data_IF_943167751892
#
_entry.id   IF_943167751892
#
_cell.length_a   1.000
_cell.length_b   1.000
_cell.length_c   1.000
_cell.angle_alpha   90.00
_cell.angle_beta   90.00
_cell.angle_gamma   90.00
#
_symmetry.space_group_name_H-M   'P 1'
#
loop_
_entity.id
_entity.type
_entity.pdbx_description
1 polymer ?
#
# COMPACT_ATOMS: atom_id res chain seq x y z
N UNK A 1 14.66 12.23 -12.49
CA UNK A 1 14.57 13.54 -11.53
C UNK A 1 14.13 13.05 -10.17
N UNK A 2 15.38 13.45 -8.99
CA UNK A 2 14.68 12.13 -7.54
C UNK A 2 13.51 12.62 -7.21
N UNK A 3 12.88 11.94 -6.35
CA UNK A 3 11.36 12.03 -6.04
C UNK A 3 11.63 13.30 -4.64
N UNK A 4 10.97 13.87 -4.56
CA UNK A 4 10.73 14.79 -3.36
C UNK A 4 9.89 14.24 -2.05
N UNK A 5 10.87 14.07 -1.21
CA UNK A 5 10.34 13.14 0.15
C UNK A 5 8.81 13.92 0.59
N UNK A 6 7.83 13.12 1.15
CA UNK A 6 6.94 13.78 1.38
C UNK A 6 6.96 15.22 2.65
N UNK A 7 7.73 15.52 3.64
CA UNK A 7 8.24 16.46 3.98
C UNK A 7 8.68 17.65 2.86
N UNK A 8 9.48 17.34 2.18
CA UNK A 8 9.79 18.63 1.31
C UNK A 8 8.59 18.69 0.41
N UNK A 9 7.80 18.20 0.16
CA UNK A 9 6.57 18.35 -0.53
C UNK A 9 5.71 19.40 -0.14
N UNK A 10 5.30 19.11 1.11
CA UNK A 10 4.50 19.43 2.36
C UNK A 10 5.07 21.40 2.58
N UNK A 11 6.37 21.52 2.81
CA UNK A 11 6.58 22.55 3.48
C UNK A 11 7.40 23.23 1.58
N UNK A 12 7.68 22.96 0.76
CA UNK A 12 7.04 23.70 -0.57
C UNK A 12 5.36 23.89 -1.08
N UNK A 13 4.85 23.89 -0.59
CA UNK A 13 3.08 23.85 -0.98
C UNK A 13 2.68 25.13 0.48
N UNK A 14 3.42 24.71 1.49
CA UNK A 14 3.61 25.75 2.49
C UNK A 14 3.74 26.70 2.15
N UNK A 15 5.32 26.99 1.41
CA UNK A 15 6.00 28.11 1.31
C UNK A 15 5.50 28.68 -0.30
N UNK A 16 4.47 28.31 -0.82
CA UNK A 16 3.99 28.39 -2.21
C UNK A 16 2.83 29.29 -1.64
N UNK A 17 2.28 29.14 -0.55
CA UNK A 17 1.52 29.87 -0.16
C UNK A 17 -0.31 29.45 -0.17
N UNK A 18 0.08 27.93 -0.84
CA UNK A 18 -1.40 27.55 -1.62
C UNK A 18 -1.96 26.50 -0.22
N UNK A 19 -1.13 26.30 1.08
CA UNK A 19 -1.77 26.07 2.01
C UNK A 19 -1.51 26.49 3.59
N UNK A 20 -2.41 26.35 4.52
CA UNK A 20 -2.11 26.77 5.80
C UNK A 20 -1.02 25.79 6.27
N UNK A 21 -0.20 26.30 7.43
CA UNK A 21 0.27 25.35 8.35
C UNK A 21 -0.67 24.90 9.34
N UNK A 22 -0.52 23.33 9.76
CA UNK A 22 -1.66 22.57 11.06
C UNK A 22 -0.60 21.52 11.23
N UNK A 23 -0.69 21.76 12.27
CA UNK A 23 -0.07 20.64 13.71
C UNK A 23 -0.60 18.67 13.49
N UNK A 24 -1.65 19.02 13.05
CA UNK A 24 -2.13 17.54 13.14
C UNK A 24 -1.59 17.10 11.08
N UNK A 25 -1.78 17.80 10.27
CA UNK A 25 -1.14 17.63 8.98
C UNK A 25 0.48 17.47 9.28
N UNK A 26 1.21 18.27 9.88
CA UNK A 26 2.35 18.20 10.10
C UNK A 26 2.47 16.56 11.13
N UNK A 27 2.24 16.15 11.63
CA UNK A 27 2.18 15.28 12.22
C UNK A 27 2.04 13.88 11.22
N UNK A 28 0.97 13.77 10.34
CA UNK A 28 0.25 13.24 9.34
C UNK A 28 1.62 13.07 8.50
N UNK A 29 2.33 13.90 8.08
CA UNK A 29 3.15 14.39 7.14
C UNK A 29 4.22 13.54 7.37
N UNK A 30 5.14 13.75 8.76
CA UNK A 30 6.31 12.73 9.86
C UNK A 30 5.86 11.53 9.37
N UNK A 31 4.72 10.81 9.56
CA UNK A 31 4.37 9.43 9.87
C UNK A 31 4.33 9.15 8.09
N UNK A 32 4.30 9.85 7.04
CA UNK A 32 4.25 9.70 5.85
C UNK A 32 5.57 9.68 5.31
N UNK A 33 6.67 10.39 6.01
CA UNK A 33 8.01 10.67 5.43
C UNK A 33 8.54 9.00 5.66
N UNK A 34 8.49 8.63 7.17
CA UNK A 34 8.83 7.93 7.88
C UNK A 34 8.45 6.86 6.79
N UNK A 35 7.32 6.10 6.49
CA UNK A 35 7.23 5.15 5.43
C UNK A 35 7.71 5.14 4.39
N UNK A 36 7.94 6.63 3.55
CA UNK A 36 8.85 6.75 2.55
C UNK A 36 10.12 6.55 3.10
N UNK A 37 10.96 6.90 3.63
CA UNK A 37 12.19 6.29 3.82
C UNK A 37 12.17 4.85 3.88
N UNK A 38 11.02 4.24 4.75
CA UNK A 38 11.17 2.64 4.95
C UNK A 38 11.08 2.12 3.77
N UNK A 39 10.65 2.44 3.15
CA UNK A 39 10.12 2.01 1.53
C UNK A 39 11.02 2.20 0.80
N UNK A 40 11.99 3.20 0.77
CA UNK A 40 13.33 3.30 -0.16
C UNK A 40 14.17 2.66 0.84
N UNK A 41 14.40 2.20 1.55
CA UNK A 41 15.38 1.38 2.30
C UNK A 41 15.14 -0.33 1.88
N UNK A 42 14.22 -0.61 1.95
CA UNK A 42 13.82 -1.53 1.63
C UNK A 42 14.77 -1.84 -0.01
N UNK A 43 15.63 -3.44 -0.36
CA UNK A 43 16.03 -4.17 -0.89
C UNK A 43 14.40 -4.47 -2.05
N UNK A 44 15.03 -3.72 -3.15
CA UNK A 44 14.08 -4.07 -3.88
C UNK A 44 13.59 -5.58 -4.60
N UNK A 45 12.75 -6.61 -4.18
CA UNK A 45 13.18 -7.73 -4.49
C UNK A 45 12.46 -7.50 -6.62
N UNK A 46 13.23 -7.31 -7.26
CA UNK A 46 12.75 -7.66 -8.40
C UNK A 46 12.80 -9.37 -8.81
N UNK A 47 11.41 -9.51 -9.06
CA UNK A 47 11.43 -11.23 -9.95
C UNK A 47 12.75 -11.48 -10.87
N UNK A 48 13.10 -12.45 -10.02
CA UNK A 48 14.14 -12.95 -11.08
C UNK A 48 13.65 -13.07 -11.96
N UNK A 49 13.54 -12.62 -13.06
CA UNK A 49 12.89 -13.51 -14.54
C UNK A 49 14.56 -13.23 -15.13
N UNK A 50 15.39 -15.02 -14.87
CA UNK A 50 16.69 -14.96 -15.93
C UNK A 50 17.49 -15.63 -14.93
N UNK A 51 17.26 -17.42 -14.82
CA UNK A 51 18.27 -18.49 -14.25
C UNK A 51 18.30 -19.95 -14.72
N UNK A 52 18.23 -19.51 -16.22
CA UNK A 52 18.20 -20.53 -17.22
C UNK A 52 19.76 -21.51 -16.85
N UNK A 53 19.86 -22.49 -16.53
CA UNK A 53 20.90 -23.19 -16.45
C UNK A 53 22.00 -22.86 -15.78
N UNK A 54 22.23 -21.76 -14.68
CA UNK A 54 22.69 -21.63 -13.38
C UNK A 54 21.97 -22.47 -12.28
N UNK A 55 20.97 -22.14 -12.05
CA UNK A 55 20.31 -22.51 -10.90
C UNK A 55 20.72 -24.43 -10.35
N UNK A 56 20.47 -24.85 -11.66
CA UNK A 56 21.03 -26.57 -11.31
C UNK A 56 22.32 -26.69 -10.78
N UNK A 57 23.06 -25.86 -11.20
CA UNK A 57 24.50 -25.70 -10.29
C UNK A 57 24.97 -25.66 -9.16
N UNK A 58 24.43 -24.43 -8.24
CA UNK A 58 24.59 -23.92 -6.69
C UNK A 58 23.90 -25.50 -5.90
N UNK A 59 22.84 -26.07 -6.30
CA UNK A 59 22.23 -26.84 -5.48
C UNK A 59 22.98 -28.20 -4.33
N UNK A 60 24.06 -27.65 -4.91
CA UNK A 60 25.11 -29.06 -3.79
C UNK A 60 26.04 -28.46 -2.62
N UNK A 61 25.85 -27.23 -2.02
CA UNK A 61 27.28 -26.11 -1.99
C UNK A 61 26.63 -24.63 -1.23
N UNK A 62 26.09 -24.78 0.42
CA UNK A 62 25.53 -23.64 0.49
C UNK A 62 24.24 -23.60 1.34
N UNK A 63 23.87 -23.56 2.36
CA UNK A 63 23.17 -23.11 3.59
C UNK A 63 21.90 -22.30 2.79
N UNK A 64 20.89 -23.25 3.47
CA UNK A 64 19.59 -22.06 3.11
C UNK A 64 19.59 -20.54 3.86
N UNK A 65 20.11 -19.98 3.43
CA UNK A 65 19.78 -18.30 4.81
C UNK A 65 18.58 -18.67 4.59
N UNK A 66 18.11 -18.35 5.28
CA UNK A 66 16.61 -17.96 5.81
C UNK A 66 16.26 -16.72 5.00
N UNK A 67 15.06 -16.72 4.26
CA UNK A 67 14.61 -15.72 3.07
C UNK A 67 13.49 -14.83 4.02
N UNK A 68 14.53 -13.94 4.32
CA UNK A 68 14.16 -12.68 5.37
C UNK A 68 12.99 -12.36 5.09
N UNK A 69 11.08 -12.52 5.57
CA UNK A 69 10.42 -12.35 5.45
C UNK A 69 10.60 -10.94 5.10
N UNK A 70 9.96 -10.39 4.34
CA UNK A 70 9.58 -9.44 3.60
C UNK A 70 8.71 -8.31 4.70
N UNK A 71 8.62 -8.84 5.89
CA UNK A 71 7.33 -7.70 6.48
C UNK A 71 7.29 -6.33 5.94
N UNK A 72 6.17 -6.47 5.57
CA UNK A 72 5.44 -5.32 4.85
C UNK A 72 5.65 -4.14 6.05
N UNK A 73 6.04 -2.75 4.92
CA UNK A 73 6.23 -1.48 5.53
C UNK A 73 4.67 -1.09 5.98
N UNK A 74 4.99 -0.65 8.09
CA UNK A 74 3.58 -0.25 8.53
C UNK A 74 3.20 0.79 7.98
N UNK A 75 1.28 0.39 7.31
CA UNK A 75 1.13 1.57 6.66
C UNK A 75 0.33 2.64 7.45
N UNK A 76 -0.66 3.76 6.77
CA UNK A 76 -1.08 4.83 7.92
C UNK A 76 -2.85 4.74 7.50
N UNK A 77 -3.46 5.19 8.47
CA UNK A 77 -4.68 5.20 8.28
C UNK A 77 -5.22 6.66 8.50
N UNK A 78 -5.75 7.59 7.61
CA UNK A 78 -5.86 8.85 8.10
C UNK A 78 -7.02 9.42 8.19
N UNK A 79 -8.28 9.55 9.08
CA UNK A 79 -9.02 10.09 9.17
C UNK A 79 -9.79 11.45 9.85
N UNK A 80 -10.47 11.56 9.54
CA UNK A 80 -10.80 13.40 10.09
C UNK A 80 -12.26 13.69 8.98
N UNK A 81 -12.56 14.56 9.59
CA UNK A 81 -14.00 15.45 8.64
C UNK A 81 -13.57 15.71 7.13
N UNK A 82 -14.56 16.22 6.53
CA UNK A 82 -14.44 16.67 4.98
C UNK A 82 -13.62 18.07 5.61
N UNK A 83 -12.73 18.46 4.36
CA UNK A 83 -12.04 19.85 4.37
C UNK A 83 -10.63 19.59 5.13
N UNK A 84 -10.37 18.30 5.81
CA UNK A 84 -9.59 18.43 6.25
C UNK A 84 -7.74 18.32 5.98
N UNK A 85 -7.53 18.23 4.44
CA UNK A 85 -6.47 17.70 3.90
C UNK A 85 -6.14 16.86 3.54
N UNK A 86 -7.03 15.61 3.92
CA UNK A 86 -6.54 14.39 3.50
C UNK A 86 -6.25 13.58 2.10
N UNK A 87 -6.85 14.06 1.25
CA UNK A 87 -6.60 13.81 -0.28
C UNK A 87 -5.41 14.27 -0.55
N UNK A 88 -5.24 15.57 -0.01
CA UNK A 88 -4.03 16.24 -0.38
C UNK A 88 -2.34 15.58 0.01
N UNK A 89 -2.59 15.02 1.32
CA UNK A 89 -1.81 14.50 2.10
C UNK A 89 -1.65 12.91 0.98
N UNK A 90 -2.74 13.01 0.98
CA UNK A 90 -2.34 10.88 -0.04
C UNK A 90 -2.21 11.51 -1.57
N UNK A 91 -2.39 12.72 -1.97
CA UNK A 91 -1.16 13.19 -3.28
C UNK A 91 -0.23 13.32 -3.15
N UNK A 92 0.26 14.43 -2.25
CA UNK A 92 1.49 14.13 -1.41
C UNK A 92 2.79 12.82 -1.56
N UNK A 93 1.91 12.03 -0.89
CA UNK A 93 2.25 10.42 -0.26
C UNK A 93 2.80 9.93 -1.87
N UNK A 94 1.44 10.22 -2.69
CA UNK A 94 1.71 9.37 -3.47
C UNK A 94 2.85 9.53 -4.80
N UNK A 95 3.04 10.81 -4.85
CA UNK A 95 3.79 11.60 -6.02
C UNK A 95 5.49 11.42 -5.52
N UNK A 96 5.38 11.58 -3.88
CA UNK A 96 7.05 11.22 -3.00
C UNK A 96 7.52 9.75 -3.84
N UNK A 97 6.41 8.59 -3.62
CA UNK A 97 6.64 7.48 -3.81
C UNK A 97 7.93 7.32 -5.32
N UNK A 98 9.37 6.20 -4.96
CA UNK A 98 9.73 5.98 -6.24
C UNK A 98 9.34 5.09 -7.18
N UNK A 99 9.44 5.01 -8.44
CA UNK A 99 9.06 4.11 -9.39
C UNK A 99 7.19 3.72 -9.52
N UNK A 100 6.85 2.71 -10.05
CA UNK A 100 5.64 2.42 -10.60
C UNK A 100 5.15 1.10 -10.21
N UNK A 101 5.23 0.99 -9.44
CA UNK A 101 4.76 -0.26 -8.15
C UNK A 101 3.83 0.00 -7.53
N UNK A 102 3.18 0.88 -7.76
CA UNK A 102 2.18 1.98 -6.50
C UNK A 102 0.58 2.10 -6.90
N UNK A 103 -0.11 1.88 -6.57
CA UNK A 103 -1.48 1.83 -7.08
C UNK A 103 -2.38 3.00 -5.97
N UNK A 104 -3.46 3.79 -6.86
CA UNK A 104 -3.94 4.56 -5.71
C UNK A 104 -4.83 4.24 -6.56
N UNK A 105 -6.40 4.49 -5.53
CA UNK A 105 -8.06 4.11 -5.87
C UNK A 105 -8.83 4.28 -5.01
N UNK A 106 -9.81 4.97 -5.58
CA UNK A 106 -11.08 4.86 -4.46
C UNK A 106 -11.76 3.28 -3.70
N UNK A 107 -11.93 3.38 -2.67
CA UNK A 107 -12.20 1.90 -1.98
C UNK A 107 -13.02 1.26 -2.58
N UNK A 108 -14.44 1.61 -3.02
CA UNK A 108 -15.63 1.21 -3.72
C UNK A 108 -15.29 0.30 -5.11
N UNK A 109 -13.99 1.00 -5.75
CA UNK A 109 -13.27 0.70 -7.13
C UNK A 109 -12.31 -0.68 -6.50
N UNK A 110 -11.83 -0.93 -5.37
CA UNK A 110 -11.15 -1.85 -5.26
C UNK A 110 -12.04 -3.33 -5.04
N UNK A 111 -13.08 -2.79 -4.46
CA UNK A 111 -14.44 -3.86 -4.01
C UNK A 111 -14.77 -4.44 -5.58
N UNK A 112 -15.16 -3.39 -5.96
CA UNK A 112 -15.29 -4.36 -6.88
C UNK A 112 -14.80 -4.53 -7.81
N UNK A 113 -13.23 -4.72 -8.28
CA UNK A 113 -12.38 -5.02 -8.73
C UNK A 113 -12.30 -6.85 -8.16
N UNK A 114 -11.88 -6.80 -6.29
CA UNK A 114 -12.16 -8.09 -5.38
C UNK A 114 -13.37 -8.60 -6.06
N UNK A 115 -14.59 -8.16 -6.01
CA UNK A 115 -15.55 -9.07 -6.03
C UNK A 115 -15.79 -9.71 -7.63
N UNK A 116 -14.92 -8.93 -8.85
CA UNK A 116 -15.25 -9.36 -10.16
C UNK A 116 -13.87 -10.77 -10.20
N UNK A 117 -12.67 -10.42 -9.64
CA UNK A 117 -11.79 -11.36 -9.49
C UNK A 117 -12.42 -12.41 -9.29
N UNK A 118 -12.92 -12.41 -7.65
CA UNK A 118 -13.16 -13.90 -7.38
C UNK A 118 -14.65 -14.06 -8.13
N UNK A 119 -15.17 -13.82 -8.91
CA UNK A 119 -16.54 -14.56 -9.59
C UNK A 119 -15.46 -15.54 -10.33
N UNK A 120 -14.71 -14.45 -11.37
CA UNK A 120 -13.72 -15.53 -12.10
C UNK A 120 -12.93 -16.76 -11.34
N UNK A 121 -12.92 -16.74 -10.20
CA UNK A 121 -12.16 -17.87 -9.60
C UNK A 121 -12.80 -18.92 -8.63
N UNK A 122 -14.61 -18.56 -9.05
CA UNK A 122 -15.25 -19.69 -8.15
C UNK A 122 -14.82 -21.25 -8.54
N UNK A 123 -14.96 -22.11 -7.58
CA UNK A 123 -14.46 -23.82 -7.69
C UNK A 123 -12.89 -23.49 -7.13
N UNK A 124 -12.63 -22.64 -6.74
CA UNK A 124 -10.83 -22.59 -6.19
C UNK A 124 -10.69 -22.42 -5.12
N UNK A 125 -10.10 -23.30 -4.44
CA UNK A 125 -9.98 -24.11 -2.85
C UNK A 125 -9.61 -22.44 -1.88
N UNK A 126 -8.74 -21.29 -2.61
CA UNK A 126 -7.88 -20.31 -2.14
C UNK A 126 -8.04 -19.14 -2.74
N UNK A 127 -9.21 -18.37 -3.23
CA UNK A 127 -9.30 -17.34 -4.52
C UNK A 127 -8.51 -15.86 -3.83
N UNK A 128 -8.82 -15.80 -2.64
CA UNK A 128 -8.17 -14.38 -2.40
C UNK A 128 -6.65 -14.82 -2.21
N UNK A 129 -5.98 -15.59 -1.73
CA UNK A 129 -4.67 -15.78 -2.23
C UNK A 129 -4.18 -15.39 -3.20
N UNK A 130 -5.38 -16.42 -4.54
CA UNK A 130 -4.46 -15.93 -5.63
C UNK A 130 -5.09 -14.27 -6.28
N UNK A 131 -6.17 -13.56 -5.55
CA UNK A 131 -6.37 -12.42 -5.84
C UNK A 131 -5.25 -11.52 -5.36
N UNK A 132 -4.71 -11.84 -4.12
CA UNK A 132 -3.22 -11.25 -3.36
C UNK A 132 -2.13 -11.30 -4.15
N UNK A 133 -1.77 -12.70 -5.11
CA UNK A 133 -1.17 -12.51 -5.90
C UNK A 133 -0.34 -11.93 -6.86
N UNK A 134 -1.97 -11.61 -7.69
CA UNK A 134 -2.03 -10.76 -8.92
C UNK A 134 -2.39 -9.23 -8.07
N UNK A 135 -2.27 -8.41 -7.57
CA UNK A 135 -2.08 -7.77 -6.85
C UNK A 135 -0.49 -7.25 -6.42
N UNK A 136 0.28 -8.32 -5.77
CA UNK A 136 1.23 -7.86 -5.27
C UNK A 136 2.23 -8.11 -6.63
N UNK A 137 1.89 -8.83 -7.78
CA UNK A 137 2.47 -8.96 -9.37
C UNK A 137 2.22 -7.34 -9.68
N UNK A 138 1.57 -6.55 -9.54
CA UNK A 138 1.18 -5.13 -9.94
C UNK A 138 1.59 -4.40 -8.99
N UNK A 139 1.85 -4.25 -7.70
CA UNK A 139 2.07 -3.15 -6.83
C UNK A 139 2.62 -3.66 -5.12
N UNK A 140 3.45 -2.44 -4.97
CA UNK A 140 3.96 -2.49 -3.39
C UNK A 140 3.48 -1.85 -2.31
N UNK A 141 2.60 -0.92 -3.13
CA UNK A 141 2.23 0.32 -2.16
C UNK A 141 0.62 0.30 -2.69
N UNK A 142 -0.05 0.41 -1.80
CA UNK A 142 -1.57 0.55 -2.12
C UNK A 142 -2.09 1.82 -0.77
N UNK A 143 -2.75 3.14 -1.93
CA UNK A 143 -3.57 4.02 -1.69
C UNK A 143 -4.55 4.18 -1.97
N UNK A 144 -5.40 4.16 -0.61
CA UNK A 144 -6.54 4.24 -0.73
C UNK A 144 -7.24 5.34 -0.20
N UNK A 145 -8.39 5.66 -1.24
CA UNK A 145 -9.08 7.43 -0.82
C UNK A 145 -10.16 7.18 -0.59
N UNK A 146 -10.89 7.44 0.32
CA UNK A 146 -12.98 6.91 1.00
C UNK A 146 -12.80 5.67 1.12
N UNK A 147 -11.77 5.61 2.02
CA UNK A 147 -11.76 4.00 2.68
C UNK A 147 -13.29 4.28 3.85
N UNK A 148 -14.42 3.21 2.91
CA UNK A 148 -15.64 2.99 3.75
C UNK A 148 -16.41 1.75 3.36
N UNK A 149 -16.19 0.86 4.40
CA UNK A 149 -17.07 -0.41 4.20
C UNK A 149 -18.32 -0.07 5.01
N UNK A 150 -19.65 -0.71 3.94
CA UNK A 150 -20.79 -0.64 3.82
C UNK A 150 -21.77 -2.02 4.54
N UNK A 151 -21.20 -3.24 4.26
CA UNK A 151 -21.44 -4.32 4.32
C UNK A 151 -20.91 -5.16 5.16
N UNK A 152 -21.15 -6.34 5.99
CA UNK A 152 -20.41 -6.71 6.67
C UNK A 152 -19.99 -7.98 6.03
N UNK A 153 -20.48 -8.33 5.20
CA UNK A 153 -19.72 -9.46 4.06
C UNK A 153 -18.61 -8.78 3.42
N UNK A 154 -19.04 -7.52 2.90
CA UNK A 154 -17.51 -7.02 2.85
C UNK A 154 -16.63 -6.78 3.69
N UNK A 155 -17.30 -6.37 4.68
CA UNK A 155 -15.68 -6.56 5.61
C UNK A 155 -15.20 -7.54 5.93
N UNK A 156 -16.05 -9.15 6.26
CA UNK A 156 -15.27 -10.06 6.14
C UNK A 156 -14.09 -10.86 5.41
N UNK A 157 -14.80 -10.13 4.02
CA UNK A 157 -13.61 -10.35 3.00
C UNK A 157 -12.78 -9.70 2.43
N UNK A 158 -13.10 -8.43 3.06
CA UNK A 158 -11.50 -7.31 2.94
C UNK A 158 -10.77 -7.99 4.52
N UNK A 159 -11.20 -8.57 5.24
CA UNK A 159 -10.28 -8.63 6.77
C UNK A 159 -9.46 -9.89 6.23
N UNK A 160 -9.61 -10.59 5.08
CA UNK A 160 -9.38 -11.84 5.08
C UNK A 160 -8.20 -11.24 3.51
N UNK A 161 -8.55 -10.44 2.34
CA UNK A 161 -7.67 -10.32 2.15
C UNK A 161 -6.84 -9.23 2.06
N UNK A 162 -6.75 -8.27 3.40
CA UNK A 162 -5.90 -7.59 3.96
C UNK A 162 -4.46 -8.52 4.88
N UNK A 163 -4.97 -9.01 5.32
CA UNK A 163 -4.04 -10.34 5.55
C UNK A 163 -3.21 -11.10 5.12
N UNK A 164 -3.90 -11.43 3.26
CA UNK A 164 -3.18 -11.98 2.37
C UNK A 164 -2.41 -10.92 1.84
N UNK A 165 -2.80 -9.40 1.29
CA UNK A 165 -1.98 -8.73 0.55
C UNK A 165 -0.87 -8.44 1.79
N UNK A 166 -0.77 -8.48 3.19
CA UNK A 166 0.36 -7.79 4.10
C UNK A 166 1.15 -8.87 4.43
N UNK A 167 0.88 -10.08 4.61
CA UNK A 167 2.19 -11.31 3.94
C UNK A 167 2.74 -11.21 2.98
N UNK A 168 2.18 -10.55 2.00
CA UNK A 168 2.91 -10.58 0.57
C UNK A 168 3.75 -9.11 0.52
N UNK A 169 3.66 -8.28 1.60
CA UNK A 169 4.71 -7.18 1.66
C UNK A 169 4.37 -5.76 1.64
N UNK A 170 2.66 -6.02 1.04
CA UNK A 170 2.06 -4.71 0.47
C UNK A 170 1.95 -3.96 1.37
N UNK A 171 2.54 -2.55 1.39
CA UNK A 171 2.27 -1.98 1.91
C UNK A 171 0.70 -0.39 2.02
N UNK A 172 -0.19 -0.36 2.60
CA UNK A 172 -1.75 0.53 2.57
C UNK A 172 -1.20 1.69 3.36
N UNK A 173 -1.30 2.86 2.84
CA UNK A 173 -1.90 4.06 3.24
C UNK A 173 -3.85 4.46 2.46
N UNK A 174 -4.34 5.23 3.91
CA UNK A 174 -5.62 5.01 3.45
C UNK A 174 -6.07 6.51 4.35
N UNK A 175 -7.26 6.87 2.86
CA UNK A 175 -8.02 7.90 4.26
C UNK A 175 -9.12 8.17 4.38
N UNK A 176 -9.93 8.31 5.01
CA UNK A 176 -11.50 8.12 6.18
C UNK A 176 -12.10 9.35 6.44
N UNK A 177 -13.64 9.14 6.41
CA UNK A 177 -14.12 10.42 7.35
C UNK A 177 -14.60 10.01 8.35
N UNK A 178 -14.52 7.85 8.35
CA UNK A 178 -15.01 7.24 9.77
C UNK A 178 -13.67 6.99 10.25
N UNK A 179 -13.80 6.96 11.91
CA UNK A 179 -12.59 6.64 12.53
C UNK A 179 -12.48 4.91 12.42
N UNK A 180 -11.91 4.51 12.66
CA UNK A 180 -11.28 2.73 12.23
C UNK A 180 -12.47 2.04 13.16
N UNK A 181 -12.93 2.92 14.61
CA UNK A 181 -13.66 1.85 15.20
C UNK A 181 -15.12 1.96 14.93
N UNK A 182 -15.86 2.97 13.75
CA UNK A 182 -16.93 2.98 13.58
C UNK A 182 -17.23 2.51 11.75
N UNK A 183 -15.79 1.62 11.49
CA UNK A 183 -15.82 0.85 10.09
C UNK A 183 -16.87 -0.04 9.79
N UNK A 184 -17.79 -0.63 10.54
CA UNK A 184 -18.87 -1.71 10.33
C UNK A 184 -19.53 -1.99 11.80
#
# INVERSE_FOLDING_TARGET
MQSLSPTSRYLSSLKEGSHQPDDVQREAVSRLDTIYQELQNKPSVAPQTGGGLRAKFGKLLGKREPVAETAAVRGLYMWGGVGRGKTWLMDLFYQSLPGERKQRLHFHRFMLRVHEELTSLQGHSDPLEIVADRFKAETDVLCFDEFFVSDITDAMLLGGLMKALFARGITLVATSNIPPDELY
#
